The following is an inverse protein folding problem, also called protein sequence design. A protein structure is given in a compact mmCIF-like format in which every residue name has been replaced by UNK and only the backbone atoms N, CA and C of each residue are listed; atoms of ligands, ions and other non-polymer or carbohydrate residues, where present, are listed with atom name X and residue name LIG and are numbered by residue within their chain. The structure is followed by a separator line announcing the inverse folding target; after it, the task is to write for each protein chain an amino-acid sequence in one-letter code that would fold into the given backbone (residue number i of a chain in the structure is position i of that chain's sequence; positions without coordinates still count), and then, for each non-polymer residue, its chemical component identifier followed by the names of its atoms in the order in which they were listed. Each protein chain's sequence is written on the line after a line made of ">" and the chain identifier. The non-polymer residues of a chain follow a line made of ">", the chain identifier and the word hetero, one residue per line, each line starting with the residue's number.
data_IF_212230191739
#
_entry.id   IF_212230191739
#
_cell.length_a   1.000
_cell.length_b   1.000
_cell.length_c   1.000
_cell.angle_alpha   90.00
_cell.angle_beta   90.00
_cell.angle_gamma   90.00
#
_symmetry.space_group_name_H-M   'P 1'
#
loop_
_entity.id
_entity.type
_entity.pdbx_description
1 polymer ?
#
# COMPACT_ATOMS: atom_id res chain seq x y z
N UNK A 1 2.12 -12.39 5.98
CA UNK A 1 0.68 -11.88 7.04
C UNK A 1 -0.28 -12.43 5.71
N UNK A 2 -0.21 -11.61 4.64
CA UNK A 2 -1.26 -11.92 3.47
C UNK A 2 -1.56 -13.62 3.66
N UNK A 3 -0.53 -14.31 3.47
CA UNK A 3 -1.20 -15.94 3.58
C UNK A 3 -1.44 -16.61 4.45
N UNK A 4 -1.50 -15.91 5.59
CA UNK A 4 -1.94 -16.09 7.17
C UNK A 4 -3.51 -15.69 7.24
N UNK A 5 -3.55 -14.68 6.51
CA UNK A 5 -4.94 -14.16 6.63
C UNK A 5 -5.92 -14.92 6.15
N UNK A 6 -5.52 -15.00 4.76
CA UNK A 6 -5.94 -15.94 3.92
C UNK A 6 -6.52 -17.22 4.61
N UNK A 7 -5.64 -18.22 5.06
CA UNK A 7 -5.53 -19.63 5.29
C UNK A 7 -6.47 -19.41 6.52
N UNK A 8 -6.77 -18.34 7.92
CA UNK A 8 -7.37 -18.48 8.78
C UNK A 8 -9.01 -17.42 8.20
N UNK A 9 -8.84 -17.20 7.73
CA UNK A 9 -10.21 -16.03 7.47
C UNK A 9 -9.83 -14.99 8.09
N UNK A 10 -8.80 -14.38 8.75
CA UNK A 10 -9.10 -13.03 9.16
C UNK A 10 -8.36 -11.74 8.54
N UNK A 11 -9.49 -10.95 8.88
CA UNK A 11 -9.02 -9.31 8.49
C UNK A 11 -7.81 -8.87 8.32
N UNK A 12 -6.95 -7.99 7.87
CA UNK A 12 -5.83 -7.90 8.06
C UNK A 12 -5.87 -6.13 7.47
N UNK A 13 -5.36 -4.98 8.27
CA UNK A 13 -5.25 -3.68 8.16
C UNK A 13 -3.38 -3.46 7.50
N UNK A 14 -3.33 -2.84 6.50
CA UNK A 14 -2.31 -2.36 6.08
C UNK A 14 -1.87 -0.92 7.03
N UNK A 15 -1.45 -0.60 7.64
CA UNK A 15 -0.84 0.98 8.01
C UNK A 15 0.64 1.38 7.29
N UNK A 16 0.24 2.16 5.96
CA UNK A 16 1.06 2.98 5.34
C UNK A 16 1.65 4.10 5.47
N UNK A 17 1.67 5.26 4.49
CA UNK A 17 2.53 6.25 4.79
C UNK A 17 2.28 7.36 3.76
N UNK A 18 2.40 8.22 4.37
CA UNK A 18 2.05 9.48 3.39
C UNK A 18 3.49 9.74 2.31
N UNK A 19 4.57 8.73 2.62
CA UNK A 19 5.74 8.85 1.62
C UNK A 19 5.37 7.88 0.48
N UNK A 20 4.60 7.39 0.39
CA UNK A 20 4.02 6.22 -1.18
C UNK A 20 3.04 7.72 -2.02
N UNK A 21 3.35 9.15 -1.14
CA UNK A 21 2.78 10.27 -2.11
C UNK A 21 4.35 10.50 -2.71
N UNK A 22 5.64 10.48 -2.17
CA UNK A 22 6.51 10.47 -2.25
C UNK A 22 6.78 12.51 -2.54
N UNK A 23 7.46 13.06 -3.48
CA UNK A 23 7.30 14.46 -3.44
C UNK A 23 6.26 15.26 -4.40
N UNK A 24 5.34 15.57 -3.21
CA UNK A 24 3.99 15.66 -4.25
C UNK A 24 4.10 16.68 -5.46
N UNK A 25 3.49 16.67 -6.61
CA UNK A 25 2.96 18.08 -7.60
C UNK A 25 1.79 18.39 -7.30
N UNK A 26 1.07 17.88 -6.47
CA UNK A 26 -0.31 18.58 -6.02
C UNK A 26 -0.63 18.82 -4.50
N UNK A 27 -1.40 19.65 -4.25
CA UNK A 27 -2.06 20.16 -2.56
C UNK A 27 -3.25 20.36 -2.79
N UNK A 28 -4.18 19.44 -1.75
CA UNK A 28 -3.95 19.01 -1.04
C UNK A 28 -3.18 17.29 -1.62
N UNK A 29 -2.81 16.12 -0.90
CA UNK A 29 -2.70 14.74 -1.27
C UNK A 29 -3.89 14.06 -1.08
N UNK A 30 -4.84 14.19 -2.18
CA UNK A 30 -5.48 13.22 -2.17
C UNK A 30 -5.50 12.00 -1.84
N UNK A 31 -6.54 10.88 -1.71
CA UNK A 31 -6.15 9.39 -1.55
C UNK A 31 -6.07 8.74 -3.34
N UNK A 32 -6.96 9.68 -4.34
CA UNK A 32 -6.15 9.43 -5.77
C UNK A 32 -5.21 9.45 -6.27
N UNK A 33 -4.14 10.44 -5.26
CA UNK A 33 -2.78 11.35 -5.70
C UNK A 33 -1.87 9.55 -6.31
N UNK A 34 -1.14 9.44 -7.29
CA UNK A 34 -0.54 8.36 -7.77
C UNK A 34 0.88 8.41 -7.08
N UNK A 35 1.10 9.32 -6.20
CA UNK A 35 2.33 9.73 -5.95
C UNK A 35 3.83 10.13 -7.25
N UNK A 36 4.61 11.12 -6.40
CA UNK A 36 6.08 11.34 -7.51
C UNK A 36 6.92 11.02 -6.75
N UNK A 37 7.48 9.35 -6.69
CA UNK A 37 8.68 8.48 -6.07
C UNK A 37 9.84 8.34 -6.68
N UNK A 38 11.61 8.46 -6.30
CA UNK A 38 12.25 8.37 -6.75
C UNK A 38 12.42 6.53 -6.64
N UNK A 39 12.38 5.64 -7.74
CA UNK A 39 12.75 4.21 -7.06
C UNK A 39 13.33 3.42 -6.98
N UNK A 40 15.40 4.61 -7.47
CA UNK A 40 16.25 4.39 -6.74
C UNK A 40 16.74 5.10 -6.06
N UNK A 41 15.97 5.95 -5.38
CA UNK A 41 16.64 7.17 -4.36
C UNK A 41 16.88 6.38 -2.97
N UNK A 42 17.65 7.09 -2.32
CA UNK A 42 18.25 6.92 -0.74
C UNK A 42 17.33 6.32 0.10
N UNK A 43 16.05 6.42 -0.27
CA UNK A 43 14.53 6.30 1.07
C UNK A 43 13.64 5.34 -0.47
N UNK A 44 14.10 4.82 -1.28
CA UNK A 44 13.48 3.38 -2.31
C UNK A 44 13.03 2.38 -1.42
N UNK A 45 14.23 2.35 -0.45
CA UNK A 45 13.13 1.00 -0.04
C UNK A 45 12.57 0.78 1.42
N UNK A 46 12.10 1.94 1.80
CA UNK A 46 10.89 2.49 2.17
C UNK A 46 9.77 3.17 1.65
N UNK A 47 9.79 3.67 0.79
CA UNK A 47 8.36 4.28 0.40
C UNK A 47 8.02 3.60 -0.81
N UNK A 48 8.98 2.47 -1.77
CA UNK A 48 8.51 1.66 -2.76
C UNK A 48 8.09 0.26 -1.78
N UNK A 49 8.64 -0.52 -0.68
CA UNK A 49 8.46 -1.24 -0.09
C UNK A 49 6.95 -0.73 0.47
N UNK A 50 6.55 0.13 0.99
CA UNK A 50 5.32 0.71 1.25
C UNK A 50 4.16 0.99 0.23
N UNK A 51 4.67 1.26 -1.25
CA UNK A 51 3.79 1.06 -2.25
C UNK A 51 3.74 -0.31 -2.83
N UNK A 52 4.41 -1.36 -2.86
CA UNK A 52 4.48 -2.64 -3.24
C UNK A 52 3.68 -3.21 -2.04
N UNK A 53 3.35 -3.31 -0.68
CA UNK A 53 2.45 -3.93 0.23
C UNK A 53 1.10 -3.31 0.03
N UNK A 54 1.22 -2.23 -0.02
CA UNK A 54 -0.69 -1.64 -0.59
C UNK A 54 -0.87 -2.58 -1.86
N UNK A 55 -0.16 -2.46 -3.30
CA UNK A 55 -0.25 -3.56 -4.09
C UNK A 55 -0.47 -4.82 -3.91
N UNK A 56 0.34 -5.72 -3.15
CA UNK A 56 0.12 -7.08 -2.59
C UNK A 56 -0.93 -6.79 -1.83
N UNK A 57 -1.58 -6.13 -1.22
CA UNK A 57 -2.95 -6.05 -0.47
C UNK A 57 -4.34 -6.25 -1.14
N UNK A 58 -4.45 -5.36 -2.02
CA UNK A 58 -4.99 -5.14 -3.12
C UNK A 58 -5.56 -5.76 -4.17
N UNK A 59 -4.31 -6.81 -4.68
CA UNK A 59 -4.33 -7.96 -5.62
C UNK A 59 -4.47 -9.34 -4.81
N UNK A 60 -4.43 -9.37 -3.37
CA UNK A 60 -4.47 -10.74 -2.33
C UNK A 60 -6.17 -10.28 -2.20
N UNK A 61 -6.56 -9.45 -2.05
CA UNK A 61 -8.27 -9.20 -1.79
C UNK A 61 -9.18 -9.55 -3.71
N UNK A 62 -8.62 -8.96 -4.22
CA UNK A 62 -8.67 -9.08 -6.00
C UNK A 62 -8.86 -10.76 -6.20
N UNK A 63 -8.13 -11.57 -5.93
CA UNK A 63 -7.54 -12.58 -6.50
C UNK A 63 -8.20 -13.74 -5.30
N UNK A 64 -8.65 -13.39 -3.96
CA UNK A 64 -8.62 -14.46 -3.12
C UNK A 64 -10.06 -13.92 -2.16
N UNK A 65 -10.44 -13.04 -2.69
CA UNK A 65 -11.72 -12.24 -2.00
C UNK A 65 -11.89 -12.24 -0.48
N UNK A 66 -10.50 -12.22 0.32
CA UNK A 66 -10.23 -11.68 1.34
C UNK A 66 -11.05 -10.34 1.84
N UNK A 67 -12.16 -10.48 2.94
CA UNK A 67 -12.90 -9.44 3.30
C UNK A 67 -12.20 -8.16 3.64
N UNK A 68 -12.67 -7.06 3.45
CA UNK A 68 -12.57 -6.00 4.16
C UNK A 68 -10.65 -5.80 4.69
N UNK A 69 -9.48 -5.77 3.30
CA UNK A 69 -8.26 -5.73 3.23
C UNK A 69 -8.64 -3.88 2.62
N UNK A 70 -8.23 -2.75 4.05
CA UNK A 70 -7.76 -1.85 3.96
C UNK A 70 -6.16 -1.45 4.08
N UNK A 71 -5.81 -0.10 2.97
CA UNK A 71 -4.44 0.36 3.17
C UNK A 71 -4.78 1.99 4.04
N UNK A 72 -4.13 2.52 5.10
CA UNK A 72 -4.65 3.78 5.23
C UNK A 72 -3.32 4.36 5.43
N UNK A 73 -3.01 5.97 4.05
CA UNK A 73 -1.98 6.16 4.52
C UNK A 73 -1.56 7.62 4.71
#
# INVERSE_FOLDING_TARGET
>A
MLGLAKRVGARILLTSTSEVYGDPLEHPQIEAYWGNVNPIGVRSCYDEGKRVAEMLMFDYHRQHGIGNTSSFT
#
